data_IF_770668239328
#
_entry.id   IF_770668239328
#
_cell.length_a   1.000
_cell.length_b   1.000
_cell.length_c   1.000
_cell.angle_alpha   90.00
_cell.angle_beta   90.00
_cell.angle_gamma   90.00
#
_symmetry.space_group_name_H-M   'P 1'
#
loop_
_entity.id
_entity.type
_entity.pdbx_description
1 polymer ?
#
# COMPACT_ATOMS: atom_id res chain seq x y z
N UNK A 1 10.65 -70.98 -82.66
CA UNK A 1 11.47 -70.46 -83.81
C UNK A 1 12.04 -69.35 -82.85
N UNK A 2 13.08 -69.63 -82.31
CA UNK A 2 13.72 -68.51 -81.75
C UNK A 2 14.42 -67.52 -82.27
N UNK A 3 14.17 -66.54 -82.61
CA UNK A 3 15.06 -65.77 -83.31
C UNK A 3 16.21 -65.11 -82.44
N UNK A 4 17.50 -64.83 -83.02
CA UNK A 4 18.48 -64.56 -82.01
C UNK A 4 18.55 -63.51 -82.29
N UNK A 5 18.73 -62.45 -81.15
CA UNK A 5 18.64 -60.93 -81.59
C UNK A 5 20.57 -60.52 -81.73
N UNK A 6 20.37 -59.54 -83.00
CA UNK A 6 21.91 -59.29 -83.39
C UNK A 6 22.79 -58.90 -81.88
N UNK A 7 23.67 -58.73 -82.06
CA UNK A 7 24.97 -58.34 -81.03
C UNK A 7 25.14 -57.21 -80.47
N UNK A 8 24.72 -56.14 -81.63
CA UNK A 8 24.61 -54.81 -81.63
C UNK A 8 23.35 -54.12 -81.07
N UNK A 9 22.16 -55.13 -80.60
CA UNK A 9 21.58 -54.59 -80.17
C UNK A 9 21.44 -54.64 -78.42
N UNK A 10 22.11 -55.76 -78.09
CA UNK A 10 22.27 -55.86 -76.51
C UNK A 10 23.42 -55.50 -76.19
N UNK A 11 24.76 -54.52 -77.13
CA UNK A 11 25.64 -53.57 -76.62
C UNK A 11 25.31 -52.48 -76.38
N UNK A 12 23.88 -51.93 -77.40
CA UNK A 12 23.17 -50.60 -77.34
C UNK A 12 22.95 -50.65 -75.67
N UNK A 13 21.95 -51.74 -75.58
CA UNK A 13 21.34 -51.62 -74.14
C UNK A 13 22.33 -51.76 -73.01
N UNK A 14 22.93 -52.70 -73.36
CA UNK A 14 24.49 -52.58 -72.15
C UNK A 14 25.06 -51.30 -71.89
N UNK A 15 25.42 -50.31 -73.07
CA UNK A 15 25.69 -49.05 -72.91
C UNK A 15 24.88 -48.09 -72.26
N UNK A 16 23.49 -47.97 -72.40
CA UNK A 16 22.69 -47.50 -72.19
C UNK A 16 22.25 -47.61 -70.43
N UNK A 17 22.32 -48.81 -69.97
CA UNK A 17 22.47 -49.35 -68.55
C UNK A 17 23.70 -49.07 -67.82
N UNK A 18 24.94 -49.00 -68.72
CA UNK A 18 25.93 -48.03 -68.15
C UNK A 18 26.16 -46.93 -67.70
N UNK A 19 25.26 -45.86 -68.76
CA UNK A 19 25.11 -44.82 -68.65
C UNK A 19 24.21 -44.24 -67.82
N UNK A 20 23.24 -44.85 -67.69
CA UNK A 20 21.88 -44.93 -66.08
C UNK A 20 23.02 -44.74 -64.84
N UNK A 21 23.32 -46.22 -64.72
CA UNK A 21 24.11 -46.72 -63.81
C UNK A 21 25.31 -45.25 -63.10
N UNK A 22 26.01 -44.44 -64.09
CA UNK A 22 27.21 -44.02 -64.21
C UNK A 22 26.36 -42.72 -63.39
N UNK A 23 25.13 -42.23 -64.42
CA UNK A 23 24.69 -41.16 -64.14
C UNK A 23 24.09 -41.22 -62.47
N UNK A 24 23.40 -41.95 -62.10
CA UNK A 24 23.23 -42.43 -60.64
C UNK A 24 24.05 -41.95 -59.67
N UNK A 25 25.32 -42.80 -60.18
CA UNK A 25 26.47 -42.28 -58.95
C UNK A 25 26.70 -41.38 -58.79
N UNK A 26 27.01 -40.42 -60.43
CA UNK A 26 27.37 -39.54 -60.21
C UNK A 26 26.30 -38.34 -59.27
N UNK A 27 25.17 -38.47 -59.25
CA UNK A 27 24.05 -37.97 -58.52
C UNK A 27 23.93 -38.03 -57.30
N UNK A 28 24.64 -39.46 -56.71
CA UNK A 28 24.23 -39.33 -55.54
C UNK A 28 25.89 -38.76 -54.97
N UNK A 29 26.79 -39.01 -55.88
CA UNK A 29 28.51 -38.24 -55.20
C UNK A 29 28.25 -36.66 -55.27
N UNK A 30 27.09 -36.22 -55.91
CA UNK A 30 26.98 -35.05 -55.60
C UNK A 30 26.02 -34.55 -55.02
N UNK A 31 25.13 -35.12 -54.18
CA UNK A 31 24.27 -35.29 -53.08
C UNK A 31 25.07 -35.18 -51.92
N UNK A 32 25.76 -36.12 -51.79
CA UNK A 32 26.81 -36.46 -51.01
C UNK A 32 27.58 -35.48 -50.80
N UNK A 33 28.03 -34.42 -52.11
CA UNK A 33 28.83 -33.40 -51.61
C UNK A 33 28.25 -31.95 -50.99
N UNK A 34 26.89 -31.94 -51.19
CA UNK A 34 26.10 -31.12 -51.62
C UNK A 34 25.29 -31.03 -49.44
N UNK A 35 25.55 -32.61 -49.01
CA UNK A 35 25.36 -32.31 -47.84
C UNK A 35 26.52 -32.14 -46.92
N UNK A 36 27.85 -32.38 -47.15
CA UNK A 36 29.05 -32.36 -46.57
C UNK A 36 29.36 -30.86 -46.95
N UNK A 37 29.07 -30.12 -48.04
CA UNK A 37 29.01 -28.77 -47.80
C UNK A 37 28.25 -28.25 -46.86
N UNK A 38 27.02 -28.76 -46.91
CA UNK A 38 26.11 -28.03 -45.68
C UNK A 38 25.98 -28.54 -44.49
N UNK A 39 26.66 -29.08 -44.10
CA UNK A 39 27.44 -29.63 -42.94
C UNK A 39 28.43 -28.74 -42.21
N UNK A 40 29.54 -28.02 -42.98
CA UNK A 40 30.28 -27.52 -43.00
C UNK A 40 29.60 -26.00 -41.98
N UNK A 41 29.11 -25.62 -40.91
CA UNK A 41 28.84 -24.58 -40.13
C UNK A 41 29.86 -24.54 -39.86
N UNK A 42 31.17 -23.36 -40.55
CA UNK A 42 32.27 -22.51 -39.80
C UNK A 42 31.33 -21.57 -39.55
N UNK A 43 31.73 -20.78 -37.90
CA UNK A 43 31.48 -20.09 -37.44
C UNK A 43 32.33 -19.45 -37.80
N UNK A 44 32.02 -18.10 -38.35
CA UNK A 44 32.50 -16.93 -38.60
C UNK A 44 33.54 -15.91 -37.48
N UNK A 45 34.88 -16.24 -37.52
CA UNK A 45 35.82 -15.40 -36.59
C UNK A 45 34.93 -13.84 -36.13
N UNK A 46 34.36 -13.22 -36.72
CA UNK A 46 33.58 -12.25 -36.47
C UNK A 46 32.30 -12.13 -35.75
N UNK A 47 32.29 -13.61 -35.84
CA UNK A 47 30.63 -13.63 -34.50
C UNK A 47 31.34 -14.51 -33.44
N UNK A 48 32.50 -14.45 -32.76
CA UNK A 48 33.11 -15.22 -31.76
C UNK A 48 33.43 -13.67 -31.04
N UNK A 49 32.69 -13.74 -29.77
CA UNK A 49 33.29 -12.77 -28.58
C UNK A 49 34.39 -12.80 -27.65
N UNK A 50 35.65 -12.27 -27.79
CA UNK A 50 37.04 -13.44 -27.21
C UNK A 50 36.85 -12.62 -26.06
N UNK A 51 37.20 -12.93 -24.87
CA UNK A 51 37.30 -12.22 -23.33
C UNK A 51 38.53 -12.85 -23.03
N UNK A 52 39.85 -11.68 -22.76
CA UNK A 52 40.72 -12.51 -22.29
C UNK A 52 40.28 -12.86 -20.27
N UNK A 53 41.23 -13.28 -19.74
CA UNK A 53 41.15 -13.95 -18.27
C UNK A 53 42.54 -13.03 -17.79
N UNK A 54 41.71 -12.17 -16.82
CA UNK A 54 42.38 -11.03 -16.18
C UNK A 54 41.87 -11.41 -14.52
N UNK A 55 42.77 -10.45 -13.94
CA UNK A 55 42.76 -10.78 -12.17
C UNK A 55 42.88 -9.12 -12.03
N UNK A 56 41.04 -9.11 -10.97
CA UNK A 56 40.79 -7.84 -10.61
C UNK A 56 39.47 -8.43 -9.16
N UNK A 57 38.94 -7.13 -8.93
CA UNK A 57 37.83 -7.23 -7.73
C UNK A 57 37.02 -7.35 -8.93
N UNK A 58 36.25 -8.18 -8.41
CA UNK A 58 34.34 -8.49 -9.08
C UNK A 58 33.90 -7.69 -6.97
N UNK A 59 32.52 -7.10 -8.03
CA UNK A 59 31.89 -6.41 -6.87
C UNK A 59 30.61 -7.36 -7.65
N UNK A 60 30.21 -8.49 -6.60
CA UNK A 60 29.24 -9.09 -6.55
C UNK A 60 27.89 -9.01 -6.58
N UNK A 61 27.33 -8.92 -7.75
CA UNK A 61 26.08 -8.75 -7.34
C UNK A 61 24.75 -9.46 -8.17
N UNK A 62 23.38 -9.39 -7.26
CA UNK A 62 22.27 -10.01 -8.29
C UNK A 62 21.59 -9.48 -8.74
N UNK A 63 21.45 -9.99 -10.19
CA UNK A 63 20.36 -8.99 -10.83
C UNK A 63 18.81 -9.41 -10.21
N UNK A 64 17.51 -8.30 -10.26
CA UNK A 64 16.78 -8.21 -10.08
C UNK A 64 15.88 -7.17 -11.24
N UNK A 65 14.92 -8.13 -11.31
CA UNK A 65 13.99 -6.99 -12.79
C UNK A 65 13.33 -5.98 -11.66
N UNK A 66 13.24 -4.83 -12.14
CA UNK A 66 13.20 -2.49 -11.35
C UNK A 66 11.91 -2.70 -12.36
N UNK A 67 11.23 -1.91 -12.09
CA UNK A 67 10.34 -0.66 -12.32
C UNK A 67 10.39 0.76 -11.57
N UNK A 68 10.42 1.91 -12.64
CA UNK A 68 10.55 3.10 -12.11
C UNK A 68 9.26 3.58 -11.33
N UNK A 69 9.40 4.06 -10.25
CA UNK A 69 7.92 4.60 -9.60
C UNK A 69 8.58 6.11 -9.20
N UNK A 70 7.03 6.61 -9.47
CA UNK A 70 7.57 8.22 -8.59
C UNK A 70 7.98 7.94 -7.29
N UNK A 71 8.73 8.78 -6.59
CA UNK A 71 9.14 8.80 -5.05
C UNK A 71 7.68 8.99 -4.40
N UNK A 72 6.64 9.50 -4.90
CA UNK A 72 5.22 9.79 -4.37
C UNK A 72 4.11 9.48 -5.43
N UNK A 73 3.48 8.65 -4.74
CA UNK A 73 2.15 8.74 -5.31
C UNK A 73 0.92 8.44 -4.45
N UNK A 74 -0.11 9.04 -4.31
CA UNK A 74 -1.02 9.48 -3.42
C UNK A 74 -2.49 9.06 -4.83
N UNK A 75 -3.12 8.16 -3.74
CA UNK A 75 -4.50 7.62 -4.87
C UNK A 75 -5.81 8.53 -4.14
N UNK A 76 -6.36 8.98 -4.65
CA UNK A 76 -7.51 10.06 -4.26
C UNK A 76 -9.21 9.01 -4.51
N UNK A 77 -9.44 8.98 -3.67
CA UNK A 77 -11.17 8.25 -3.22
C UNK A 77 -12.03 9.21 -3.04
N UNK A 78 -13.37 8.54 -3.51
CA UNK A 78 -14.35 9.55 -3.23
C UNK A 78 -14.93 9.06 -1.96
N UNK A 79 -14.84 9.64 -0.91
CA UNK A 79 -15.59 9.76 0.32
C UNK A 79 -17.36 9.47 0.70
N UNK A 80 -17.98 9.63 -0.67
CA UNK A 80 -19.39 9.01 -0.69
C UNK A 80 -19.49 8.30 -1.87
N UNK A 81 -20.85 7.53 -2.01
CA UNK A 81 -21.65 6.83 -3.07
C UNK A 81 -21.97 8.30 -4.12
N UNK A 82 -21.83 8.67 -5.01
CA UNK A 82 -21.95 9.50 -6.08
C UNK A 82 -21.55 9.87 -7.19
N UNK A 83 -22.18 10.65 -8.13
CA UNK A 83 -21.50 10.58 -9.59
C UNK A 83 -20.86 11.79 -9.96
N UNK A 84 -19.83 11.31 -11.13
CA UNK A 84 -19.45 12.59 -11.43
C UNK A 84 -20.23 13.63 -12.23
N UNK A 85 -20.40 14.97 -11.92
CA UNK A 85 -20.80 15.67 -12.30
C UNK A 85 -20.01 16.67 -13.42
N UNK A 86 -18.90 17.12 -13.30
CA UNK A 86 -17.66 17.93 -13.76
C UNK A 86 -16.28 17.19 -13.44
N UNK A 87 -15.31 17.59 -14.62
CA UNK A 87 -14.43 17.39 -14.52
C UNK A 87 -13.50 18.39 -14.87
N UNK A 88 -12.59 19.06 -13.85
CA UNK A 88 -11.67 20.35 -14.05
C UNK A 88 -10.54 20.09 -14.65
N UNK A 89 -9.63 18.66 -14.58
CA UNK A 89 -8.05 18.20 -14.77
C UNK A 89 -8.41 17.64 -15.64
N UNK A 90 -7.20 17.28 -16.39
CA UNK A 90 -7.14 15.66 -17.25
C UNK A 90 -5.91 15.70 -16.70
N UNK A 91 -5.53 13.74 -16.97
CA UNK A 91 -4.14 13.10 -16.99
C UNK A 91 -3.29 13.92 -17.41
N UNK A 92 -1.77 14.30 -16.93
CA UNK A 92 -0.68 14.86 -17.25
C UNK A 92 -0.97 16.54 -16.81
N UNK A 93 -1.68 16.98 -16.24
CA UNK A 93 -2.12 18.51 -15.76
C UNK A 93 -1.29 18.54 -14.39
N UNK A 94 -0.76 19.52 -14.05
CA UNK A 94 0.39 20.36 -12.64
C UNK A 94 -1.16 20.77 -11.95
N UNK A 95 -1.17 20.29 -10.17
CA UNK A 95 -1.95 20.57 -9.55
C UNK A 95 -1.25 21.00 -8.27
N UNK A 96 -1.73 22.29 -7.42
CA UNK A 96 -1.54 22.25 -6.67
C UNK A 96 -2.45 22.39 -5.06
N UNK A 97 -1.78 22.72 -4.16
CA UNK A 97 -2.63 22.42 -2.82
C UNK A 97 -4.09 22.97 -3.21
N UNK A 98 -5.66 21.93 -2.93
CA UNK A 98 -6.71 22.95 -2.96
C UNK A 98 -7.16 22.84 -4.22
N UNK A 99 -6.09 22.75 -5.42
CA UNK A 99 -6.71 22.56 -6.64
C UNK A 99 -7.91 21.47 -6.94
N UNK A 100 -9.18 21.98 -7.78
CA UNK A 100 -10.24 21.18 -7.63
C UNK A 100 -9.98 20.11 -8.96
N UNK A 101 -10.29 19.04 -8.93
CA UNK A 101 -9.33 18.13 -9.83
C UNK A 101 -11.31 17.78 -10.05
N UNK A 102 -12.45 17.15 -9.33
CA UNK A 102 -13.44 16.68 -10.11
C UNK A 102 -14.38 17.27 -9.17
N UNK A 103 -15.68 17.29 -10.03
CA UNK A 103 -17.02 17.53 -8.52
C UNK A 103 -18.18 16.57 -8.71
N UNK A 104 -18.51 15.90 -7.68
CA UNK A 104 -19.55 14.75 -7.28
C UNK A 104 -20.55 15.61 -7.28
N UNK A 105 -21.68 14.76 -7.33
CA UNK A 105 -23.38 15.42 -7.09
C UNK A 105 -23.36 15.14 -5.70
N UNK A 106 -23.43 16.49 -4.73
CA UNK A 106 -23.71 16.23 -3.66
C UNK A 106 -24.91 16.40 -2.83
N UNK A 107 -25.70 16.98 -3.66
CA UNK A 107 -27.63 16.91 -3.34
C UNK A 107 -28.21 16.19 -2.60
N UNK A 108 -27.36 14.75 -2.54
CA UNK A 108 -28.16 14.09 -2.01
C UNK A 108 -27.29 13.86 -0.43
N UNK A 109 -26.36 14.01 -0.40
CA UNK A 109 -25.57 14.40 1.00
C UNK A 109 -25.55 15.80 1.66
N UNK A 110 -25.48 16.76 0.80
CA UNK A 110 -26.22 17.83 1.41
C UNK A 110 -27.48 17.68 1.78
N UNK A 111 -28.81 17.57 1.42
CA UNK A 111 -29.99 17.20 2.05
C UNK A 111 -29.81 16.40 3.50
N UNK A 112 -28.82 15.27 3.34
CA UNK A 112 -29.54 14.85 4.87
C UNK A 112 -28.00 15.42 5.45
N UNK A 113 -27.10 15.79 5.26
CA UNK A 113 -26.53 17.47 6.54
C UNK A 113 -27.71 18.22 6.88
N UNK A 114 -28.43 19.09 5.95
CA UNK A 114 -29.68 20.15 6.47
C UNK A 114 -30.31 19.18 7.23
N UNK A 115 -30.93 17.90 7.10
CA UNK A 115 -31.91 17.35 7.81
C UNK A 115 -31.09 17.49 9.65
N UNK A 116 -29.72 16.63 9.81
CA UNK A 116 -28.95 17.22 10.69
C UNK A 116 -28.87 17.67 11.59
N UNK A 117 -28.76 19.69 10.70
CA UNK A 117 -28.94 20.33 10.93
C UNK A 117 -30.33 20.80 12.05
N UNK A 118 -31.60 20.21 11.62
CA UNK A 118 -32.29 20.70 12.30
C UNK A 118 -32.66 19.43 13.52
N UNK A 119 -32.36 18.43 13.28
CA UNK A 119 -32.18 17.82 14.17
C UNK A 119 -31.06 18.15 15.72
N UNK A 120 -30.47 18.68 15.20
CA UNK A 120 -29.12 19.20 15.99
C UNK A 120 -30.25 20.26 16.82
N UNK A 121 -30.88 21.36 15.77
CA UNK A 121 -31.70 22.15 16.39
C UNK A 121 -32.83 21.66 17.80
N UNK A 122 -32.99 20.51 17.59
CA UNK A 122 -34.35 19.72 18.16
C UNK A 122 -33.72 19.38 19.51
N UNK A 123 -32.56 18.54 19.19
CA UNK A 123 -31.95 18.03 20.41
C UNK A 123 -31.27 18.77 21.30
N UNK A 124 -31.32 20.37 21.08
CA UNK A 124 -30.92 21.68 21.77
C UNK A 124 -31.96 21.92 22.50
N UNK A 125 -32.95 22.44 21.99
CA UNK A 125 -34.80 22.39 22.46
C UNK A 125 -34.69 21.45 23.69
N UNK A 126 -34.62 20.21 23.47
CA UNK A 126 -35.16 18.51 24.14
C UNK A 126 -34.22 18.98 25.79
N UNK A 127 -33.00 19.29 25.58
CA UNK A 127 -32.11 19.87 26.28
C UNK A 127 -32.18 21.27 27.25
N UNK A 128 -32.42 21.79 26.95
CA UNK A 128 -33.02 23.15 27.59
C UNK A 128 -34.37 22.89 27.92
N UNK A 129 -35.62 22.14 27.91
CA UNK A 129 -36.72 21.95 28.37
C UNK A 129 -36.41 21.20 29.62
N UNK A 130 -35.94 20.15 29.32
CA UNK A 130 -35.20 19.11 30.45
C UNK A 130 -34.54 20.04 31.75
N UNK A 131 -33.59 20.86 31.44
CA UNK A 131 -33.49 22.00 32.18
C UNK A 131 -34.40 22.74 32.78
N UNK A 132 -35.22 23.11 32.25
CA UNK A 132 -36.65 24.18 32.82
C UNK A 132 -37.01 23.21 33.38
N UNK A 133 -37.26 22.17 33.10
CA UNK A 133 -38.16 21.17 33.91
C UNK A 133 -37.31 20.77 35.41
N UNK A 134 -36.47 20.39 35.37
CA UNK A 134 -35.61 19.72 36.25
C UNK A 134 -35.86 20.95 37.47
N UNK A 135 -35.02 22.17 36.73
CA UNK A 135 -35.15 23.47 37.72
C UNK A 135 -36.76 23.96 38.34
N UNK A 136 -37.58 23.87 37.62
CA UNK A 136 -39.29 23.88 38.20
C UNK A 136 -38.88 22.88 39.15
N UNK A 137 -39.16 21.47 39.05
CA UNK A 137 -39.49 20.68 39.98
C UNK A 137 -38.65 21.10 41.31
N UNK A 138 -37.32 21.07 40.88
CA UNK A 138 -36.51 21.37 42.66
C UNK A 138 -37.19 22.95 42.97
N UNK A 139 -37.20 23.59 42.52
CA UNK A 139 -37.84 25.02 43.25
C UNK A 139 -39.38 24.22 43.57
N UNK A 140 -39.94 23.50 43.17
CA UNK A 140 -41.47 23.16 44.04
C UNK A 140 -41.10 22.80 44.97
N UNK A 141 -39.70 21.38 44.74
CA UNK A 141 -39.76 20.31 45.91
C UNK A 141 -39.11 21.73 47.17
N UNK A 142 -38.13 22.94 46.78
CA UNK A 142 -37.64 23.16 47.80
C UNK A 142 -38.23 24.66 48.90
N UNK A 143 -39.91 24.74 47.93
CA UNK A 143 -40.66 25.79 48.24
C UNK A 143 -41.39 24.66 49.35
N UNK A 144 -42.21 23.46 49.36
CA UNK A 144 -42.49 22.06 50.41
C UNK A 144 -41.45 22.14 51.21
N UNK A 145 -40.08 22.56 51.16
CA UNK A 145 -39.39 21.78 52.44
C UNK A 145 -39.65 23.10 52.98
N UNK A 146 -39.62 24.85 52.56
CA UNK A 146 -39.80 25.39 53.11
C UNK A 146 -40.53 25.86 53.97
N UNK A 147 -42.11 24.96 53.28
CA UNK A 147 -43.57 24.93 54.19
C UNK A 147 -43.33 24.17 55.33
N UNK A 148 -43.21 22.94 55.04
CA UNK A 148 -42.22 22.14 56.34
C UNK A 148 -41.78 22.20 57.58
N UNK A 149 -40.82 23.43 57.17
CA UNK A 149 -39.39 23.87 57.89
C UNK A 149 -40.34 25.21 59.03
N UNK A 150 -41.55 25.84 58.04
CA UNK A 150 -42.49 26.65 59.18
C UNK A 150 -43.38 25.66 59.84
N UNK A 151 -43.99 24.92 60.25
CA UNK A 151 -45.00 23.54 60.54
C UNK A 151 -43.46 23.16 61.24
N UNK A 152 -42.56 22.48 61.58
CA UNK A 152 -41.73 22.34 62.11
C UNK A 152 -40.94 23.04 63.37
N UNK A 153 -41.13 24.61 63.08
CA UNK A 153 -40.67 25.91 63.84
C UNK A 153 -42.28 25.67 64.42
N UNK A 154 -43.05 26.02 64.07
CA UNK A 154 -44.22 26.03 65.03
C UNK A 154 -44.64 24.84 65.85
N UNK A 155 -44.41 23.43 65.12
CA UNK A 155 -44.62 22.21 66.71
C UNK A 155 -43.28 22.73 67.57
N UNK A 156 -42.21 23.36 67.46
CA UNK A 156 -40.88 23.43 68.55
C UNK A 156 -41.65 24.35 69.13
N UNK A 157 -42.26 25.38 68.93
CA UNK A 157 -42.67 26.37 69.50
C UNK A 157 -43.60 25.87 70.73
N UNK A 158 -44.57 25.13 70.01
CA UNK A 158 -46.47 24.44 70.90
C UNK A 158 -45.79 23.79 72.13
N UNK A 159 -44.25 22.57 71.40
CA UNK A 159 -43.88 21.82 72.54
C UNK A 159 -42.77 22.72 73.22
N UNK A 160 -42.27 23.46 73.30
CA UNK A 160 -42.00 24.27 73.83
C UNK A 160 -42.87 25.59 75.32
N UNK A 161 -43.83 25.49 74.64
CA UNK A 161 -45.30 25.73 75.38
C UNK A 161 -45.59 24.95 76.76
N UNK A 162 -46.13 23.96 76.37
CA UNK A 162 -46.52 22.82 77.07
C UNK A 162 -45.55 22.53 77.70
N UNK A 163 -44.15 22.29 77.97
CA UNK A 163 -42.99 22.40 79.15
C UNK A 163 -42.74 23.78 80.05
N UNK A 164 -43.44 24.40 79.12
CA UNK A 164 -43.44 25.64 80.47
C UNK A 164 -44.47 25.97 80.91
N UNK A 165 -45.98 25.28 80.46
CA UNK A 165 -47.14 25.08 81.54
C UNK A 165 -47.13 23.82 82.52
N UNK A 166 -46.44 23.22 81.83
CA UNK A 166 -46.29 21.88 82.91
C UNK A 166 -45.29 22.56 83.77
N UNK A 167 -44.00 23.02 83.85
CA UNK A 167 -43.58 23.42 84.53
C UNK A 167 -43.68 23.82 86.01
N UNK A 168 -44.96 24.59 85.44
CA UNK A 168 -45.95 25.88 86.33
C UNK A 168 -46.68 25.30 87.10
N UNK A 169 -47.05 23.83 86.73
CA UNK A 169 -47.92 22.86 87.47
C UNK A 169 -49.85 23.34 86.72
N UNK A 170 -49.41 24.23 85.56
CA UNK A 170 -50.84 24.11 84.86
C UNK A 170 -51.18 23.51 83.72
N UNK A 171 -49.78 22.58 83.32
CA UNK A 171 -49.83 21.71 82.36
C UNK A 171 -50.03 20.02 82.59
N UNK A 172 -50.70 18.98 81.83
CA UNK A 172 -50.36 18.00 82.02
C UNK A 172 -49.27 16.90 81.22
N UNK A 173 -48.94 16.42 81.43
CA UNK A 173 -47.52 15.30 81.05
C UNK A 173 -47.97 14.77 79.81
N UNK A 174 -49.46 14.03 79.87
CA UNK A 174 -50.09 13.74 78.55
C UNK A 174 -49.88 14.58 77.33
N UNK A 175 -50.84 16.01 77.93
CA UNK A 175 -50.15 17.46 76.67
C UNK A 175 -48.98 17.46 76.36
N UNK A 176 -47.76 17.61 76.88
CA UNK A 176 -46.51 17.78 76.95
C UNK A 176 -45.98 16.07 76.03
N UNK A 177 -46.50 15.25 76.11
CA UNK A 177 -46.00 14.15 75.51
C UNK A 177 -46.74 13.85 74.22
N UNK A 178 -48.36 14.64 73.87
CA UNK A 178 -48.82 14.44 72.51
C UNK A 178 -47.88 15.74 71.76
N UNK A 179 -47.49 16.72 72.15
CA UNK A 179 -47.07 18.01 71.58
C UNK A 179 -45.57 17.55 71.12
N UNK A 180 -44.76 16.62 72.28
CA UNK A 180 -43.48 16.27 71.63
C UNK A 180 -43.72 14.94 70.35
N UNK A 181 -44.71 14.13 70.44
CA UNK A 181 -44.93 13.50 69.78
C UNK A 181 -45.70 14.39 67.73
N UNK A 182 -45.78 15.37 68.50
CA UNK A 182 -46.53 16.20 67.30
C UNK A 182 -45.06 16.87 65.80
N UNK A 183 -44.24 17.19 67.36
CA UNK A 183 -42.48 17.68 67.00
C UNK A 183 -41.77 16.78 66.23
N UNK A 184 -42.03 15.74 66.98
CA UNK A 184 -41.09 14.60 66.23
C UNK A 184 -41.72 13.63 64.93
N UNK A 185 -43.09 13.89 64.58
CA UNK A 185 -43.68 13.49 63.39
C UNK A 185 -43.04 14.73 62.33
N UNK A 186 -43.76 15.92 62.74
CA UNK A 186 -43.28 16.84 61.80
C UNK A 186 -41.88 17.04 61.72
N UNK A 187 -40.30 16.78 62.61
CA UNK A 187 -39.53 16.41 62.11
C UNK A 187 -38.82 15.45 61.26
N UNK A 188 -39.67 14.43 61.40
CA UNK A 188 -39.42 13.57 60.39
C UNK A 188 -40.07 13.72 58.79
N UNK A 189 -40.87 14.11 58.98
CA UNK A 189 -41.58 15.13 57.62
C UNK A 189 -41.00 15.91 57.19
N UNK A 190 -40.12 16.66 57.37
CA UNK A 190 -39.35 18.05 57.45
C UNK A 190 -37.98 17.03 56.41
N UNK A 191 -37.22 15.83 57.75
CA UNK A 191 -36.27 15.27 57.36
C UNK A 191 -36.25 14.53 55.86
N UNK A 192 -37.84 14.05 55.59
CA UNK A 192 -37.72 13.03 54.49
C UNK A 192 -38.00 13.93 53.38
N UNK A 193 -38.81 15.31 53.48
CA UNK A 193 -38.78 15.99 52.36
C UNK A 193 -37.30 16.18 52.00
N UNK A 194 -36.45 16.75 52.96
CA UNK A 194 -35.33 17.40 52.35
C UNK A 194 -34.06 16.38 51.93
N UNK A 195 -34.18 15.09 52.14
CA UNK A 195 -33.78 13.40 51.77
C UNK A 195 -34.28 13.69 49.96
N UNK A 196 -35.79 13.46 49.28
CA UNK A 196 -36.08 13.93 48.75
C UNK A 196 -35.42 14.50 47.24
N UNK A 197 -35.63 16.16 47.96
CA UNK A 197 -34.99 16.69 47.33
C UNK A 197 -33.57 16.97 47.17
N UNK A 198 -32.68 16.25 47.62
CA UNK A 198 -31.08 16.24 47.77
C UNK A 198 -31.45 14.52 46.65
N UNK A 199 -32.15 13.61 46.81
CA UNK A 199 -32.02 12.44 45.77
C UNK A 199 -32.61 13.30 44.46
N UNK A 200 -33.38 13.53 44.10
CA UNK A 200 -33.73 13.96 43.17
C UNK A 200 -32.95 15.54 42.50
N UNK A 201 -32.25 16.04 43.55
CA UNK A 201 -31.00 17.14 42.42
C UNK A 201 -30.09 15.94 41.92
N UNK A 202 -29.42 14.95 42.60
CA UNK A 202 -28.70 14.08 42.21
C UNK A 202 -29.37 13.34 41.08
N UNK A 203 -30.14 12.85 40.82
CA UNK A 203 -30.77 12.16 39.66
C UNK A 203 -31.30 13.11 38.57
N UNK A 204 -31.67 14.46 38.57
CA UNK A 204 -31.71 15.27 37.88
C UNK A 204 -30.76 16.27 36.82
N UNK A 205 -29.41 16.02 37.85
CA UNK A 205 -27.89 16.27 37.72
C UNK A 205 -27.23 15.39 36.48
N UNK A 206 -27.71 13.98 36.64
CA UNK A 206 -27.49 12.57 36.55
C UNK A 206 -27.79 12.54 35.24
N UNK A 207 -29.36 13.03 34.71
CA UNK A 207 -29.67 12.94 33.82
C UNK A 207 -29.80 13.81 32.92
N UNK A 208 -29.52 15.30 33.13
CA UNK A 208 -28.97 16.18 32.63
C UNK A 208 -27.76 16.25 31.60
N UNK A 209 -26.89 15.51 32.90
CA UNK A 209 -25.13 15.17 32.37
C UNK A 209 -25.29 13.75 30.90
N UNK A 210 -26.07 12.91 31.24
CA UNK A 210 -26.50 11.49 30.06
C UNK A 210 -27.45 12.87 28.71
N UNK A 211 -28.14 13.48 28.80
CA UNK A 211 -28.60 14.23 27.86
C UNK A 211 -27.83 15.20 26.94
N UNK A 212 -26.89 15.76 27.93
CA UNK A 212 -25.61 16.77 27.59
C UNK A 212 -24.68 15.83 26.74
N UNK A 213 -24.52 14.56 27.40
CA UNK A 213 -23.18 13.87 26.28
C UNK A 213 -23.90 12.97 25.18
N UNK A 214 -24.96 12.88 25.22
CA UNK A 214 -25.88 12.16 23.74
C UNK A 214 -25.85 13.51 22.93
N UNK A 215 -26.10 14.64 23.10
CA UNK A 215 -25.86 16.01 22.41
C UNK A 215 -24.19 15.97 21.84
N UNK A 216 -23.29 15.91 22.76
CA UNK A 216 -22.35 16.40 22.14
C UNK A 216 -21.32 15.03 21.41
N UNK A 217 -22.37 13.50 21.66
CA UNK A 217 -21.98 12.96 20.80
C UNK A 217 -22.59 12.72 19.17
N UNK A 218 -23.91 13.72 18.97
CA UNK A 218 -24.96 13.59 18.06
C UNK A 218 -23.87 14.84 17.13
N UNK A 219 -23.57 16.30 18.34
CA UNK A 219 -22.46 17.47 17.20
C UNK A 219 -21.29 16.91 16.87
N UNK A 220 -20.44 15.52 17.03
CA UNK A 220 -19.45 15.20 16.55
C UNK A 220 -20.05 14.17 15.45
N UNK A 221 -21.17 13.38 15.28
CA UNK A 221 -21.56 13.01 14.11
C UNK A 221 -21.55 14.29 12.63
N UNK A 222 -22.45 15.19 13.41
CA UNK A 222 -22.70 16.48 12.59
C UNK A 222 -21.34 17.16 12.09
N UNK A 223 -20.50 17.00 12.66
CA UNK A 223 -19.06 17.65 12.15
C UNK A 223 -18.18 16.54 11.15
N UNK A 224 -18.28 15.13 11.62
CA UNK A 224 -17.82 14.89 10.68
C UNK A 224 -18.79 14.37 9.53
N UNK A 225 -20.02 15.10 9.34
CA UNK A 225 -21.11 14.67 8.07
C UNK A 225 -20.67 16.11 7.52
N UNK A 226 -20.18 17.11 7.98
CA UNK A 226 -19.55 18.14 7.59
C UNK A 226 -18.40 18.13 6.88
N UNK A 227 -17.38 17.42 7.34
CA UNK A 227 -16.15 16.94 6.52
C UNK A 227 -16.33 16.46 5.79
N UNK A 228 -17.13 15.37 6.01
CA UNK A 228 -17.15 14.18 4.43
C UNK A 228 -17.92 14.94 3.10
N UNK A 229 -18.74 15.87 3.41
CA UNK A 229 -19.51 17.05 2.40
C UNK A 229 -18.62 17.81 1.73
N UNK A 230 -17.25 18.18 2.33
CA UNK A 230 -16.05 19.15 2.56
C UNK A 230 -14.90 18.61 1.57
N UNK A 231 -15.02 16.96 1.79
CA UNK A 231 -14.14 16.04 1.21
C UNK A 231 -14.61 15.55 0.11
N UNK A 232 -16.13 15.44 -0.29
CA UNK A 232 -16.62 15.12 -1.25
C UNK A 232 -15.85 15.89 -2.75
N UNK A 233 -15.94 17.53 -2.57
CA UNK A 233 -15.23 18.50 -3.38
C UNK A 233 -13.85 17.83 -3.46
N UNK A 234 -14.10 16.81 -4.46
CA UNK A 234 -12.37 16.37 -4.85
C UNK A 234 -11.34 17.66 -5.46
N UNK A 235 -10.43 17.47 -4.60
CA UNK A 235 -9.74 18.60 -4.36
C UNK A 235 -7.92 17.95 -4.37
N UNK A 236 -7.01 18.20 -4.87
CA UNK A 236 -5.59 18.26 -4.62
C UNK A 236 -4.76 18.52 -2.96
N UNK A 237 -4.33 17.32 -2.27
CA UNK A 237 -3.86 17.38 -1.04
C UNK A 237 -2.37 18.01 -0.96
N UNK A 238 -1.83 18.18 -1.79
CA UNK A 238 -0.34 18.39 -2.29
C UNK A 238 -0.31 19.13 -4.17
N UNK A 239 0.91 19.71 -4.19
CA UNK A 239 1.14 19.95 -5.56
C UNK A 239 2.26 18.76 -5.48
N UNK A 240 1.40 18.41 -7.03
CA UNK A 240 1.63 16.91 -7.71
C UNK A 240 1.54 17.27 -9.37
N UNK A 241 1.65 16.48 -9.93
CA UNK A 241 0.87 16.04 -11.28
C UNK A 241 0.16 14.68 -11.39
N UNK A 242 -1.35 15.45 -11.77
CA UNK A 242 -2.53 14.47 -12.19
C UNK A 242 -2.23 13.07 -12.92
N UNK A 243 -1.70 11.80 -12.65
CA UNK A 243 -0.91 10.81 -13.01
C UNK A 243 -2.48 10.18 -14.18
N UNK A 244 -3.80 10.33 -12.93
CA UNK A 244 -5.15 9.48 -13.34
C UNK A 244 -5.45 10.01 -12.90
N UNK A 245 -7.14 10.20 -13.57
CA UNK A 245 -8.42 10.41 -13.50
C UNK A 245 -9.17 9.81 -14.01
N UNK A 246 -10.35 9.56 -13.27
CA UNK A 246 -11.63 9.39 -14.06
C UNK A 246 -12.58 10.17 -14.74
N UNK A 247 -12.63 10.60 -15.68
CA UNK A 247 -12.80 11.51 -17.00
C UNK A 247 -14.43 11.60 -17.45
N UNK A 248 -15.42 10.18 -17.49
CA UNK A 248 -16.31 10.05 -17.61
C UNK A 248 -17.46 10.72 -16.25
N UNK A 249 -18.16 12.22 -16.93
CA UNK A 249 -19.12 12.29 -16.10
C UNK A 249 -20.50 11.80 -16.64
N UNK A 250 -21.38 11.31 -15.42
CA UNK A 250 -22.51 10.56 -15.20
C UNK A 250 -21.36 9.01 -14.76
N UNK A 251 -20.80 8.92 -14.67
CA UNK A 251 -20.20 7.55 -13.77
C UNK A 251 -20.48 7.54 -12.60
N UNK A 252 -20.89 6.44 -12.14
CA UNK A 252 -20.70 6.40 -10.50
C UNK A 252 -19.49 5.98 -9.80
N UNK A 253 -19.24 6.51 -8.73
CA UNK A 253 -18.52 6.15 -7.79
C UNK A 253 -18.61 5.84 -6.70
N UNK A 254 -18.34 4.84 -6.10
CA UNK A 254 -18.77 3.75 -4.78
C UNK A 254 -18.03 5.26 -3.88
N UNK A 255 -18.27 5.01 -2.44
CA UNK A 255 -17.41 5.54 -1.70
C UNK A 255 -16.08 4.41 -0.97
N UNK A 256 -14.84 5.18 -1.32
CA UNK A 256 -13.48 4.65 -1.54
C UNK A 256 -13.33 4.04 -2.45
N UNK A 257 -14.25 4.26 -4.00
CA UNK A 257 -13.69 4.40 -5.29
C UNK A 257 -12.97 5.24 -5.75
N UNK A 258 -11.69 5.11 -6.00
CA UNK A 258 -10.29 5.58 -6.88
C UNK A 258 -11.19 6.56 -8.17
N UNK A 259 -10.96 7.87 -7.44
CA UNK A 259 -11.32 9.03 -8.65
C UNK A 259 -10.47 9.63 -9.15
N UNK A 260 -8.93 9.88 -9.11
CA UNK A 260 -7.69 10.15 -9.55
C UNK A 260 -6.11 9.32 -9.18
N UNK A 261 -5.55 9.58 -9.41
CA UNK A 261 -3.91 9.70 -8.47
C UNK A 261 -3.15 11.11 -9.13
N UNK A 262 -2.67 11.23 -8.05
CA UNK A 262 -1.66 12.37 -8.29
C UNK A 262 -0.36 12.16 -7.94
N UNK A 263 0.71 11.95 -8.52
CA UNK A 263 2.16 11.68 -7.90
C UNK A 263 3.39 13.22 -8.08
N UNK A 264 4.03 12.73 -7.36
CA UNK A 264 5.46 13.17 -7.71
C UNK A 264 6.06 13.20 -8.97
N UNK A 265 6.39 13.31 -10.05
CA UNK A 265 7.06 13.22 -10.92
C UNK A 265 8.49 13.80 -11.20
N UNK A 266 9.06 14.43 -10.64
CA UNK A 266 10.33 15.18 -10.33
C UNK A 266 11.36 14.77 -9.90
N UNK A 267 10.82 13.16 -9.02
CA UNK A 267 11.51 12.43 -8.07
C UNK A 267 11.29 10.80 -8.04
N UNK A 268 11.98 10.01 -8.87
CA UNK A 268 11.89 8.67 -8.99
C UNK A 268 12.74 8.09 -7.87
N UNK A 269 12.05 6.75 -7.39
CA UNK A 269 12.43 5.62 -6.85
C UNK A 269 12.51 4.64 -8.16
N UNK A 270 13.16 3.10 -7.71
CA UNK A 270 12.95 1.97 -8.52
C UNK A 270 12.52 0.86 -7.64
N UNK A 271 11.18 0.10 -7.88
CA UNK A 271 10.76 -1.06 -7.06
C UNK A 271 11.40 -2.09 -7.92
N UNK A 272 11.43 -3.17 -6.76
CA UNK A 272 13.20 -4.12 -7.78
C UNK A 272 11.98 -5.11 -7.11
N UNK A 273 12.10 -6.58 -7.71
CA UNK A 273 11.25 -7.45 -7.24
C UNK A 273 12.65 -8.58 -7.93
N UNK A 274 12.79 -9.41 -6.80
CA UNK A 274 13.90 -10.68 -7.05
C UNK A 274 13.35 -11.75 -6.75
N UNK A 275 13.79 -13.13 -6.83
CA UNK A 275 13.19 -14.68 -6.87
C UNK A 275 13.68 -14.26 -5.26
N UNK A 276 12.94 -15.27 -4.43
CA UNK A 276 13.18 -15.39 -3.02
C UNK A 276 14.26 -15.80 -2.52
N UNK A 277 14.74 -17.35 -3.28
CA UNK A 277 16.18 -17.90 -3.28
C UNK A 277 17.08 -16.58 -3.36
N UNK A 278 17.09 -15.64 -3.98
CA UNK A 278 18.08 -14.59 -3.45
C UNK A 278 17.82 -13.19 -2.73
N UNK A 279 16.75 -13.35 -1.89
CA UNK A 279 16.39 -12.72 -0.75
C UNK A 279 17.39 -12.16 0.37
N UNK A 280 17.72 -13.20 1.35
CA UNK A 280 19.08 -13.20 1.42
C UNK A 280 20.48 -12.33 1.37
N UNK A 281 20.37 -11.99 -0.13
CA UNK A 281 21.26 -11.34 -0.50
C UNK A 281 21.07 -10.22 -0.65
N UNK A 282 19.47 -9.56 -0.46
CA UNK A 282 19.24 -7.79 -0.42
C UNK A 282 18.78 -7.61 0.52
N UNK A 283 19.41 -6.86 1.42
CA UNK A 283 19.31 -5.94 2.90
C UNK A 283 19.30 -4.32 2.84
N UNK A 284 18.51 -3.71 2.98
CA UNK A 284 18.21 -2.36 3.28
C UNK A 284 20.04 -2.01 3.72
N UNK A 285 20.28 -0.71 2.66
CA UNK A 285 21.77 0.19 2.77
C UNK A 285 22.80 -0.45 1.27
N UNK A 286 22.35 -1.63 1.17
CA UNK A 286 23.16 -2.00 0.52
C UNK A 286 22.88 -1.14 -1.14
N UNK A 287 24.30 -1.19 -1.58
CA UNK A 287 24.41 -0.55 -2.83
C UNK A 287 23.84 -1.03 -3.95
N UNK A 288 23.30 -0.33 -5.12
CA UNK A 288 22.64 -0.92 -6.18
C UNK A 288 22.78 0.02 -7.13
N UNK A 289 22.91 -0.75 -8.42
CA UNK A 289 23.07 -0.31 -9.86
C UNK A 289 21.80 -0.53 -10.42
N UNK A 290 21.15 0.43 -10.74
CA UNK A 290 19.83 0.69 -11.87
C UNK A 290 20.60 1.01 -13.29
N UNK A 291 20.05 -0.06 -14.16
CA UNK A 291 20.65 0.26 -15.80
C UNK A 291 19.10 0.24 -16.58
N UNK A 292 19.15 1.48 -16.95
CA UNK A 292 17.92 2.24 -18.30
C UNK A 292 18.94 2.40 -19.30
N UNK A 293 18.49 1.35 -20.64
CA UNK A 293 19.28 1.16 -21.42
C UNK A 293 20.72 1.11 -21.45
N UNK A 294 21.85 2.24 -22.05
CA UNK A 294 22.84 1.63 -21.65
C UNK A 294 23.29 2.72 -20.35
N UNK A 295 22.54 3.56 -19.47
CA UNK A 295 23.10 4.53 -18.84
C UNK A 295 22.76 3.47 -17.08
N UNK A 296 23.84 3.82 -16.75
CA UNK A 296 24.05 3.07 -14.70
C UNK A 296 23.55 4.06 -13.86
N UNK A 297 22.70 4.39 -13.14
CA UNK A 297 22.15 5.08 -12.09
C UNK A 297 22.71 4.54 -10.85
N UNK A 298 22.99 4.75 -9.86
CA UNK A 298 23.82 4.65 -8.74
C UNK A 298 22.41 4.82 -7.64
N UNK A 299 22.39 3.81 -6.80
CA UNK A 299 21.50 4.03 -5.60
C UNK A 299 21.18 2.68 -4.74
N UNK A 300 20.60 3.25 -3.71
CA UNK A 300 20.83 2.36 -2.05
C UNK A 300 19.63 1.80 -1.91
N UNK A 301 19.21 0.21 -1.29
CA UNK A 301 18.24 -0.15 -1.12
C UNK A 301 17.83 0.48 -0.16
N UNK A 302 16.67 1.15 0.03
CA UNK A 302 15.95 1.82 1.15
C UNK A 302 15.12 0.80 2.12
N UNK A 303 14.44 0.38 1.24
CA UNK A 303 13.45 -0.86 1.94
C UNK A 303 13.72 -2.28 1.48
N UNK A 304 13.39 -3.90 2.00
CA UNK A 304 13.59 -4.51 1.56
C UNK A 304 11.83 -4.97 2.29
N UNK A 305 11.04 -5.51 1.64
CA UNK A 305 9.49 -6.42 1.91
C UNK A 305 9.64 -7.82 2.63
N UNK A 306 10.07 -8.07 3.60
CA UNK A 306 10.19 -9.74 3.94
C UNK A 306 9.30 -10.80 3.34
N UNK A 307 8.68 -10.50 3.12
CA UNK A 307 7.23 -11.08 2.60
C UNK A 307 7.30 -11.44 1.08
N UNK A 308 7.76 -12.59 0.84
CA UNK A 308 7.60 -13.40 -0.01
C UNK A 308 5.99 -13.86 -0.89
N UNK A 309 6.04 -12.96 -2.19
CA UNK A 309 4.72 -13.40 -2.77
C UNK A 309 4.84 -13.86 -4.14
N UNK A 310 4.15 -14.93 -4.34
CA UNK A 310 4.24 -16.09 -5.45
C UNK A 310 5.81 -16.30 -5.63
N UNK A 311 7.14 -16.52 -4.79
CA UNK A 311 8.24 -16.95 -4.91
C UNK A 311 9.41 -15.57 -5.21
N UNK A 312 8.49 -14.33 -4.79
CA UNK A 312 9.47 -12.59 -5.08
C UNK A 312 9.17 -12.28 -3.91
N UNK A 313 10.91 -11.78 -3.90
CA UNK A 313 10.63 -10.97 -2.37
C UNK A 313 10.70 -9.32 -3.24
N UNK A 314 10.14 -7.96 -2.67
CA UNK A 314 9.73 -6.42 -3.47
C UNK A 314 10.59 -5.62 -2.95
N UNK A 315 11.72 -4.96 -3.54
CA UNK A 315 12.64 -4.07 -2.44
C UNK A 315 12.49 -2.82 -3.35
N UNK A 316 12.86 -1.77 -2.89
CA UNK A 316 12.81 -0.51 -3.25
C UNK A 316 14.02 -0.10 -3.42
N UNK A 317 14.49 0.89 -4.49
CA UNK A 317 15.98 1.70 -4.19
C UNK A 317 15.99 2.85 -4.84
N UNK A 318 16.78 3.92 -3.31
CA UNK A 318 16.92 5.39 -3.85
C UNK A 318 17.65 5.64 -4.42
N UNK A 319 17.42 6.00 -5.52
CA UNK A 319 18.44 6.42 -7.08
C UNK A 319 19.36 7.89 -6.07
N UNK A 320 20.72 8.00 -6.54
CA UNK A 320 21.37 9.55 -5.97
C UNK A 320 20.96 10.27 -6.90
N UNK A 321 20.65 10.13 -8.21
CA UNK A 321 20.27 11.01 -9.26
C UNK A 321 18.65 10.71 -9.47
N UNK A 322 17.96 11.15 -8.37
CA UNK A 322 16.46 10.94 -8.54
C UNK A 322 15.87 11.29 -9.50
N UNK A 323 16.18 12.63 -10.09
CA UNK A 323 15.00 13.64 -10.89
C UNK A 323 16.16 13.23 -12.66
N UNK A 324 16.96 11.87 -13.01
CA UNK A 324 17.48 12.13 -14.15
C UNK A 324 16.09 12.36 -15.66
N UNK A 325 16.58 12.95 -16.60
CA UNK A 325 15.57 13.15 -17.75
C UNK A 325 14.74 11.67 -18.37
N UNK A 326 16.21 10.63 -18.46
CA UNK A 326 15.65 9.35 -18.65
C UNK A 326 14.46 8.64 -18.06
N UNK A 327 14.64 8.92 -16.81
CA UNK A 327 13.38 8.68 -15.69
C UNK A 327 11.51 8.53 -16.33
N UNK A 328 11.16 7.45 -16.54
CA UNK A 328 9.66 7.71 -16.86
C UNK A 328 8.66 6.59 -15.39
N UNK A 329 7.81 6.80 -15.03
CA UNK A 329 7.09 6.27 -14.58
C UNK A 329 6.68 4.79 -15.43
N UNK A 330 6.73 4.03 -14.62
CA UNK A 330 6.39 2.45 -15.51
C UNK A 330 7.60 1.95 -16.71
N UNK A 331 8.86 2.60 -16.26
CA UNK A 331 10.15 2.41 -17.21
C UNK A 331 10.33 0.81 -16.67
N UNK A 332 10.51 0.17 -17.33
CA UNK A 332 11.27 -1.34 -16.98
C UNK A 332 12.48 -1.36 -16.91
N UNK A 333 13.77 -1.90 -16.18
CA UNK A 333 14.31 -1.77 -15.92
C UNK A 333 15.26 -2.86 -15.06
N UNK A 334 16.86 -3.08 -15.26
CA UNK A 334 17.50 -4.36 -14.46
C UNK A 334 18.44 -3.81 -13.27
N UNK A 335 17.86 -4.42 -12.39
CA UNK A 335 18.41 -3.79 -10.55
C UNK A 335 19.68 -4.71 -10.56
N UNK A 336 20.95 -4.05 -10.01
CA UNK A 336 22.23 -5.21 -9.41
C UNK A 336 22.40 -4.85 -8.26
N UNK A 337 21.89 -5.59 -7.24
CA UNK A 337 22.18 -4.76 -6.36
C UNK A 337 23.66 -5.60 -5.20
N UNK A 338 24.15 -5.11 -5.03
CA UNK A 338 25.84 -5.43 -4.18
C UNK A 338 25.95 -6.27 -3.01
N UNK A 339 26.41 -7.17 -3.07
CA UNK A 339 26.02 -8.21 -2.11
C UNK A 339 27.54 -8.42 -1.48
N UNK A 340 28.45 -8.23 -2.63
CA UNK A 340 30.04 -8.90 -2.13
C UNK A 340 30.97 -8.16 -2.84
N UNK A 341 31.99 -7.94 -1.96
CA UNK A 341 33.47 -7.25 -2.86
C UNK A 341 34.20 -8.42 -2.78
N UNK A 342 34.74 -9.58 -3.65
CA UNK A 342 35.93 -10.07 -4.01
C UNK A 342 36.89 -9.31 -4.61
N UNK A 343 37.89 -9.12 -3.97
CA UNK A 343 39.32 -8.61 -4.21
C UNK A 343 40.36 -10.00 -4.94
N UNK A 344 41.06 -9.20 -5.87
CA UNK A 344 42.16 -10.20 -7.09
C UNK A 344 41.63 -11.84 -7.16
N UNK A 345 40.25 -11.73 -7.58
CA UNK A 345 39.87 -13.26 -8.58
C UNK A 345 39.97 -13.07 -9.89
N UNK A 346 40.29 -14.41 -10.25
CA UNK A 346 40.15 -14.26 -11.78
C UNK A 346 38.86 -14.18 -12.50
N UNK A 347 38.54 -13.28 -13.46
CA UNK A 347 37.46 -12.76 -13.76
C UNK A 347 37.70 -12.92 -15.28
N UNK A 348 36.55 -13.25 -16.01
CA UNK A 348 36.13 -13.29 -17.29
C UNK A 348 34.97 -12.51 -17.53
N UNK A 349 34.74 -12.11 -19.09
CA UNK A 349 33.47 -10.88 -19.20
C UNK A 349 32.05 -11.75 -19.35
N UNK A 350 31.64 -11.03 -18.57
CA UNK A 350 29.84 -11.77 -18.70
C UNK A 350 29.01 -11.74 -19.79
N UNK A 351 28.20 -12.59 -20.12
CA UNK A 351 27.66 -12.82 -21.50
C UNK A 351 26.66 -13.78 -21.00
N UNK A 352 26.02 -13.76 -22.24
CA UNK A 352 24.51 -15.28 -22.27
C UNK A 352 24.87 -16.55 -22.10
N UNK A 353 25.89 -16.87 -22.07
CA UNK A 353 26.78 -18.49 -21.71
C UNK A 353 26.59 -18.60 -20.12
N UNK A 354 26.33 -17.10 -18.99
CA UNK A 354 26.37 -17.39 -17.75
C UNK A 354 24.99 -17.56 -17.01
N UNK A 355 24.50 -18.87 -17.13
CA UNK A 355 23.18 -19.05 -16.30
C UNK A 355 23.35 -18.94 -14.47
N UNK A 356 24.31 -18.71 -13.60
CA UNK A 356 24.79 -19.44 -12.52
C UNK A 356 26.07 -19.62 -12.40
N UNK A 357 26.24 -19.85 -11.05
CA UNK A 357 28.00 -20.52 -10.37
C UNK A 357 27.29 -21.77 -10.51
N UNK A 358 28.79 -22.64 -11.54
CA UNK A 358 28.62 -24.29 -11.61
C UNK A 358 29.75 -24.48 -12.66
N UNK A 359 29.72 -25.38 -13.01
CA UNK A 359 30.83 -26.15 -14.51
C UNK A 359 30.46 -25.68 -15.83
N UNK A 360 31.06 -25.23 -16.02
CA UNK A 360 30.42 -25.00 -18.20
C UNK A 360 31.87 -25.57 -18.49
N UNK A 361 31.07 -25.42 -20.20
CA UNK A 361 32.39 -26.25 -21.25
C UNK A 361 32.65 -24.52 -21.98
N UNK A 362 33.60 -23.97 -21.64
CA UNK A 362 34.38 -22.79 -22.59
C UNK A 362 35.23 -23.15 -23.45
N UNK A 363 35.60 -22.63 -24.58
CA UNK A 363 36.18 -22.59 -25.65
C UNK A 363 37.62 -21.81 -25.55
N UNK A 364 38.14 -22.40 -25.58
CA UNK A 364 40.16 -21.31 -24.76
C UNK A 364 40.49 -21.48 -26.03
N UNK A 365 41.02 -20.20 -26.62
CA UNK A 365 42.51 -20.09 -27.83
C UNK A 365 43.83 -20.04 -27.28
N UNK A 366 44.27 -20.95 -27.54
CA UNK A 366 45.59 -21.25 -27.04
C UNK A 366 46.79 -20.24 -28.59
N UNK A 367 47.62 -20.14 -27.79
CA UNK A 367 48.79 -19.73 -28.64
C UNK A 367 49.11 -19.75 -29.97
N UNK A 368 48.54 -20.97 -30.42
CA UNK A 368 48.82 -21.56 -32.14
C UNK A 368 47.52 -21.18 -32.44
N UNK A 369 46.76 -20.07 -32.12
CA UNK A 369 44.87 -20.21 -32.83
C UNK A 369 44.34 -21.71 -32.58
N UNK A 370 44.51 -22.27 -31.60
CA UNK A 370 43.89 -23.56 -31.98
C UNK A 370 42.95 -23.60 -30.81
N UNK A 371 41.42 -23.72 -30.60
CA UNK A 371 40.34 -23.89 -30.08
C UNK A 371 40.29 -24.92 -29.50
N UNK A 372 40.54 -24.83 -28.03
CA UNK A 372 40.12 -26.37 -27.11
C UNK A 372 39.30 -26.32 -25.91
N UNK A 373 38.39 -27.14 -25.77
CA UNK A 373 37.53 -27.21 -25.04
C UNK A 373 37.91 -27.39 -23.48
N UNK A 374 37.42 -26.30 -22.97
CA UNK A 374 37.88 -26.74 -21.09
C UNK A 374 36.51 -26.66 -20.47
N UNK A 375 36.77 -27.48 -19.01
CA UNK A 375 35.80 -27.38 -18.18
C UNK A 375 36.06 -25.84 -17.20
N UNK A 376 35.41 -25.26 -16.86
CA UNK A 376 35.87 -24.01 -16.22
C UNK A 376 34.56 -24.19 -14.95
N UNK A 377 35.08 -24.05 -13.74
CA UNK A 377 34.10 -23.72 -12.72
C UNK A 377 33.97 -22.27 -12.50
N UNK A 378 33.20 -21.71 -12.81
CA UNK A 378 32.36 -20.04 -12.61
C UNK A 378 31.91 -19.91 -11.47
N UNK A 379 32.25 -18.86 -10.70
CA UNK A 379 31.44 -18.45 -9.67
C UNK A 379 30.96 -17.62 -9.36
N UNK A 380 30.65 -16.08 -8.45
CA UNK A 380 29.93 -15.09 -8.45
C UNK A 380 30.24 -14.38 -9.57
N UNK A 381 28.80 -13.37 -10.01
CA UNK A 381 29.26 -12.42 -11.23
C UNK A 381 28.37 -11.03 -10.47
N UNK A 382 28.96 -9.94 -12.00
CA UNK A 382 28.50 -9.09 -11.90
C UNK A 382 28.12 -8.80 -13.37
N UNK A 383 27.45 -7.63 -13.38
CA UNK A 383 26.99 -7.47 -14.94
C UNK A 383 27.96 -7.80 -15.83
N UNK A 384 29.56 -7.18 -15.66
CA UNK A 384 30.35 -7.30 -16.46
C UNK A 384 30.89 -8.00 -16.60
N UNK A 385 31.51 -9.08 -15.43
CA UNK A 385 32.66 -10.29 -15.21
C UNK A 385 31.77 -11.23 -14.31
N UNK A 386 32.29 -12.47 -14.48
CA UNK A 386 31.79 -13.76 -14.15
C UNK A 386 33.29 -13.92 -13.45
N UNK A 387 33.89 -14.57 -11.89
CA UNK A 387 34.54 -15.10 -11.22
C UNK A 387 35.19 -16.48 -12.11
N UNK A 388 36.32 -16.79 -12.13
CA UNK A 388 36.35 -17.91 -12.33
C UNK A 388 37.66 -18.59 -11.09
N UNK A 389 36.62 -19.76 -11.00
CA UNK A 389 37.18 -20.32 -9.79
C UNK A 389 37.88 -22.00 -9.96
N UNK A 390 38.27 -22.12 -11.27
CA UNK A 390 39.20 -22.94 -11.53
C UNK A 390 38.94 -23.34 -13.03
N UNK A 391 40.13 -24.04 -13.68
CA UNK A 391 39.95 -24.25 -15.22
C UNK A 391 40.47 -23.39 -15.79
N UNK A 392 40.72 -21.99 -15.68
CA UNK A 392 41.55 -21.00 -16.98
C UNK A 392 42.73 -20.80 -16.15
N UNK A 393 43.96 -19.86 -16.90
CA UNK A 393 44.96 -19.52 -16.40
C UNK A 393 45.15 -17.74 -17.10
N UNK A 394 45.19 -16.73 -16.01
CA UNK A 394 45.58 -15.24 -16.32
C UNK A 394 46.38 -15.32 -17.90
N UNK A 395 45.61 -14.77 -18.50
CA UNK A 395 46.05 -14.41 -20.08
C UNK A 395 45.57 -15.27 -21.30
N UNK A 396 44.77 -16.43 -20.99
CA UNK A 396 43.91 -17.08 -21.57
C UNK A 396 42.62 -16.18 -22.08
N UNK A 397 42.43 -17.11 -23.70
CA UNK A 397 41.72 -16.08 -24.46
C UNK A 397 39.89 -16.66 -24.90
#
# INVERSE_FOLDING_TARGET
MDREIPKEIRKKERNKKIIRFSAIAVTIVVVISILISLMRTGVKKKDIILSAVDQGTIEVSVSASGKVAPAFEEIITSPINSRIVEVYRRGGDSVDVGTPILKLDLQSTETEYKKLLDEEEMRRYKLEQLRVNNQTKLSDMAMQIKVSAMKLNRMKVELRNEHYLDSLGAGTTDKVRQAELSYNVAQLEYEQLKQQYDNEKEVAAAELKVQELDFNIFRKNLAEMKRTLDDAQIRSPRKAILTYINNQVGAQVPQGGQVAIISDLSHFKVEGEIADTYGDRVAAGGKAIVKIGTEKLEGVVSSVTPLSKNGVISFSVQLMDDNNRRLRSGLKTDVYVMNAVKEDVMRIANASYYVGRGEYDLFVMTSDDEIVKRKVQLGDSNFEFVEVVSGLQPGDR
#
